data_IF_277143492946
#
_entry.id   IF_277143492946
#
_cell.length_a   1.000
_cell.length_b   1.000
_cell.length_c   1.000
_cell.angle_alpha   90.00
_cell.angle_beta   90.00
_cell.angle_gamma   90.00
#
_symmetry.space_group_name_H-M   'P 1'
#
loop_
_entity.id
_entity.type
_entity.pdbx_description
1 polymer ?
#
# COMPACT_ATOMS: atom_id res chain seq x y z
N UNK A 1 -5.36 -85.52 43.77
CA UNK A 1 -5.03 -84.38 43.98
C UNK A 1 -4.26 -83.47 42.99
N UNK A 2 -5.59 -82.68 42.51
CA UNK A 2 -4.59 -81.82 41.32
C UNK A 2 -4.82 -80.38 41.32
N UNK A 3 -3.40 -79.75 41.27
CA UNK A 3 -3.52 -77.93 41.63
C UNK A 3 -4.38 -77.37 40.34
N UNK A 4 -5.45 -76.75 40.96
CA UNK A 4 -5.71 -75.21 39.72
C UNK A 4 -5.23 -74.56 39.55
N UNK A 5 -4.70 -74.16 37.64
CA UNK A 5 -4.00 -73.42 37.51
C UNK A 5 -5.06 -72.36 36.75
N UNK A 6 -4.76 -70.88 37.88
CA UNK A 6 -5.39 -69.72 37.43
C UNK A 6 -4.88 -68.73 36.12
N UNK A 7 -5.77 -68.92 35.15
CA UNK A 7 -5.41 -68.07 33.80
C UNK A 7 -5.90 -66.43 33.88
N UNK A 8 -5.30 -65.75 33.91
CA UNK A 8 -5.22 -64.18 34.36
C UNK A 8 -5.39 -63.96 32.76
N UNK A 9 -6.38 -63.30 32.18
CA UNK A 9 -6.55 -62.94 31.06
C UNK A 9 -6.24 -61.28 30.90
N UNK A 10 -5.25 -60.82 30.83
CA UNK A 10 -5.06 -59.46 30.87
C UNK A 10 -5.19 -58.63 29.93
N UNK A 11 -6.54 -57.87 29.66
CA UNK A 11 -6.80 -57.21 28.46
C UNK A 11 -6.42 -55.82 28.17
N UNK A 12 -5.76 -56.09 27.11
CA UNK A 12 -4.70 -54.70 27.05
C UNK A 12 -6.46 -53.57 25.94
N UNK A 13 -6.20 -52.63 26.90
CA UNK A 13 -7.13 -51.45 26.19
C UNK A 13 -6.34 -50.31 25.26
N UNK A 14 -6.50 -50.68 23.59
CA UNK A 14 -5.12 -49.70 23.02
C UNK A 14 -6.24 -48.31 23.11
N UNK A 15 -5.38 -47.50 24.16
CA UNK A 15 -5.82 -46.08 23.94
C UNK A 15 -5.43 -44.99 22.19
N UNK A 16 -6.58 -45.26 21.63
CA UNK A 16 -6.50 -43.99 20.77
C UNK A 16 -6.62 -42.84 20.61
N UNK A 17 -5.24 -42.36 20.28
CA UNK A 17 -4.84 -40.83 20.91
C UNK A 17 -5.32 -40.21 19.69
N UNK A 18 -6.61 -39.59 19.39
CA UNK A 18 -6.88 -38.92 18.53
C UNK A 18 -6.13 -37.49 18.15
N UNK A 19 -5.45 -37.49 17.32
CA UNK A 19 -4.11 -36.42 16.76
C UNK A 19 -5.33 -35.46 15.85
N UNK A 20 -6.36 -34.52 16.79
CA UNK A 20 -6.68 -33.66 16.01
C UNK A 20 -5.84 -32.62 15.32
N UNK A 21 -5.71 -32.60 14.10
CA UNK A 21 -5.23 -31.80 13.22
C UNK A 21 -5.92 -30.76 12.58
N UNK A 22 -5.63 -29.96 13.77
CA UNK A 22 -6.95 -27.90 13.70
C UNK A 22 -5.87 -27.71 12.12
N UNK A 23 -6.54 -27.74 11.12
CA UNK A 23 -6.57 -27.14 10.07
C UNK A 23 -6.59 -25.85 10.35
N UNK A 24 -5.40 -24.96 10.27
CA UNK A 24 -5.41 -23.68 10.02
C UNK A 24 -5.54 -23.39 8.61
N UNK A 25 -6.92 -22.56 8.18
CA UNK A 25 -7.51 -22.19 7.16
C UNK A 25 -5.92 -20.88 7.33
N UNK A 26 -5.37 -21.06 6.66
CA UNK A 26 -4.81 -19.35 6.40
C UNK A 26 -5.82 -18.83 5.50
N UNK A 27 -6.33 -17.61 5.53
CA UNK A 27 -7.04 -16.77 4.77
C UNK A 27 -5.95 -16.84 3.81
N UNK A 28 -6.13 -16.52 2.88
CA UNK A 28 -5.24 -16.26 1.62
C UNK A 28 -5.92 -14.83 0.81
N UNK A 29 -4.84 -14.35 1.29
CA UNK A 29 -4.90 -12.64 1.24
C UNK A 29 -5.33 -12.42 -0.37
N UNK A 30 -6.23 -11.53 -0.85
CA UNK A 30 -6.13 -11.35 -2.05
C UNK A 30 -5.94 -9.97 -2.78
N UNK A 31 -5.40 -10.06 -3.65
CA UNK A 31 -4.76 -8.86 -4.49
C UNK A 31 -6.50 -8.41 -5.08
N UNK A 32 -6.20 -7.22 -5.09
CA UNK A 32 -7.52 -6.49 -5.52
C UNK A 32 -6.60 -5.05 -6.80
N UNK A 33 -7.82 -5.40 -7.28
CA UNK A 33 -7.14 -3.66 -8.24
C UNK A 33 -7.73 -2.55 -7.43
N UNK A 34 -6.50 -1.78 -7.59
CA UNK A 34 -6.60 -0.41 -6.87
C UNK A 34 -6.42 0.65 -7.74
N UNK A 35 -7.34 1.83 -7.31
CA UNK A 35 -7.14 3.21 -8.50
C UNK A 35 -7.52 4.08 -7.91
N UNK A 36 -6.61 5.27 -8.09
CA UNK A 36 -7.17 6.68 -6.91
C UNK A 36 -6.78 7.78 -7.74
N UNK A 37 -7.52 8.63 -7.65
CA UNK A 37 -7.51 9.89 -8.24
C UNK A 37 -7.71 10.89 -7.47
N UNK A 38 -6.58 11.71 -7.32
CA UNK A 38 -7.02 13.10 -6.20
C UNK A 38 -6.34 14.22 -6.97
N UNK A 39 -6.89 15.34 -6.67
CA UNK A 39 -6.38 17.25 -7.00
C UNK A 39 -6.15 17.75 -5.82
N UNK A 40 -5.53 18.49 -5.56
CA UNK A 40 -5.08 19.57 -4.39
C UNK A 40 -3.72 20.46 -4.44
N UNK A 41 -3.09 20.75 -3.59
CA UNK A 41 -1.68 21.71 -3.76
C UNK A 41 -0.95 21.23 -2.72
N UNK A 42 0.56 22.05 -4.27
CA UNK A 42 2.15 21.29 -3.28
C UNK A 42 2.09 23.02 -2.74
N UNK A 43 2.88 22.34 -1.61
CA UNK A 43 3.66 23.90 -0.77
C UNK A 43 5.12 23.71 -0.45
N UNK A 44 6.12 24.51 -1.11
CA UNK A 44 7.77 24.28 -1.18
C UNK A 44 7.93 24.66 0.31
N UNK A 45 8.91 24.15 1.01
CA UNK A 45 9.23 24.29 2.49
C UNK A 45 10.30 24.76 1.97
N UNK A 46 11.38 24.02 1.16
CA UNK A 46 12.58 24.63 0.40
C UNK A 46 12.70 23.74 -0.80
N UNK A 47 13.74 24.76 -1.02
CA UNK A 47 14.02 24.31 -2.81
C UNK A 47 13.93 23.07 -3.34
N UNK A 48 13.90 21.75 -2.07
CA UNK A 48 14.18 20.17 -2.38
C UNK A 48 13.51 19.54 -1.62
N UNK A 49 12.04 20.43 -1.19
CA UNK A 49 10.97 19.42 -0.32
C UNK A 49 9.84 20.21 -0.17
N UNK A 50 8.88 19.36 -0.22
CA UNK A 50 7.25 20.27 -0.24
C UNK A 50 6.51 19.41 0.30
N UNK A 51 4.88 20.02 0.84
CA UNK A 51 4.48 19.32 0.90
C UNK A 51 3.15 19.20 0.26
N UNK A 52 2.39 18.05 0.36
CA UNK A 52 0.91 17.95 -0.55
C UNK A 52 -0.13 17.58 0.11
N UNK A 53 -1.48 18.55 -0.06
CA UNK A 53 -2.68 18.02 0.87
C UNK A 53 -3.52 18.20 -0.52
N UNK A 54 -4.45 16.88 -0.55
CA UNK A 54 -5.62 16.95 -0.86
C UNK A 54 -7.16 16.10 -1.03
N UNK A 55 -7.72 16.28 -2.16
CA UNK A 55 -9.32 15.24 -2.14
C UNK A 55 -9.08 14.44 -3.26
N UNK A 56 -10.12 13.64 -3.16
CA UNK A 56 -10.16 12.33 -4.15
C UNK A 56 -11.14 11.06 -3.83
N UNK A 57 -10.93 9.94 -4.69
CA UNK A 57 -11.72 9.28 -4.48
C UNK A 57 -10.65 8.42 -4.44
N UNK A 58 -10.49 6.58 -4.18
CA UNK A 58 -9.72 5.53 -4.34
C UNK A 58 -11.13 4.86 -4.25
N UNK A 59 -10.84 3.82 -4.49
CA UNK A 59 -11.54 1.96 -4.79
C UNK A 59 -11.13 1.43 -3.90
N UNK A 60 -11.83 0.53 -2.82
CA UNK A 60 -12.31 0.27 -1.28
C UNK A 60 -11.77 1.98 0.03
N UNK A 61 -11.91 2.92 -0.61
CA UNK A 61 -11.50 3.55 0.34
C UNK A 61 -12.82 4.54 0.28
N UNK A 62 -13.20 4.76 -0.71
CA UNK A 62 -14.41 6.12 -1.65
C UNK A 62 -13.56 7.47 -1.37
N UNK A 63 -14.59 8.64 -1.09
CA UNK A 63 -14.01 9.94 -0.84
C UNK A 63 -12.68 9.89 0.36
N UNK A 64 -11.77 10.18 -0.08
CA UNK A 64 -10.22 10.62 0.55
C UNK A 64 -10.20 11.98 0.51
N UNK A 65 -9.31 12.61 1.83
CA UNK A 65 -8.29 13.56 1.97
C UNK A 65 -7.12 12.75 1.78
N UNK A 66 -5.56 13.33 1.39
CA UNK A 66 -4.51 13.01 1.45
C UNK A 66 -3.76 13.83 1.64
N UNK A 67 -2.44 13.56 2.37
CA UNK A 67 -1.30 14.78 2.79
C UNK A 67 0.08 13.82 2.51
N UNK A 68 0.76 14.39 2.31
CA UNK A 68 2.23 13.82 1.86
C UNK A 68 3.56 14.92 1.98
N UNK A 69 4.47 14.13 1.87
CA UNK A 69 5.83 14.62 2.28
C UNK A 69 6.93 14.27 0.85
N UNK A 70 7.53 15.31 -0.18
CA UNK A 70 7.77 15.22 -1.30
C UNK A 70 9.19 15.82 -1.20
N UNK A 71 10.69 15.10 -1.44
CA UNK A 71 11.59 15.69 -2.00
C UNK A 71 12.21 14.80 -2.94
N UNK A 72 13.10 16.47 -3.52
CA UNK A 72 13.78 16.21 -4.92
C UNK A 72 15.39 15.61 -3.69
N UNK A 73 15.71 14.25 -5.38
CA UNK A 73 16.46 13.50 -4.54
C UNK A 73 17.91 13.75 -5.71
N UNK A 74 17.56 13.81 -6.40
CA UNK A 74 18.65 14.39 -8.05
C UNK A 74 18.00 15.02 -9.03
N UNK A 75 18.80 15.26 -9.91
CA UNK A 75 18.31 14.65 -11.04
C UNK A 75 17.51 13.63 -11.89
N UNK A 76 17.30 13.84 -13.10
CA UNK A 76 16.30 13.50 -13.78
C UNK A 76 16.51 13.60 -15.32
N UNK A 77 17.09 12.24 -16.40
CA UNK A 77 16.99 12.48 -17.67
C UNK A 77 15.38 12.70 -18.38
N UNK A 78 14.79 13.23 -19.26
CA UNK A 78 13.59 13.88 -19.56
C UNK A 78 13.83 13.57 -21.22
N UNK A 79 12.67 13.45 -21.43
CA UNK A 79 12.72 13.50 -23.20
C UNK A 79 13.34 14.80 -23.87
N UNK A 80 13.92 14.23 -24.84
CA UNK A 80 15.01 15.43 -25.81
C UNK A 80 15.85 16.29 -24.80
N UNK A 81 16.23 15.36 -24.01
CA UNK A 81 17.27 15.99 -23.11
C UNK A 81 17.27 16.93 -22.53
N UNK A 82 16.16 17.04 -21.77
CA UNK A 82 15.71 18.19 -20.91
C UNK A 82 15.66 17.56 -19.74
N UNK A 83 16.12 18.34 -18.26
CA UNK A 83 16.67 18.14 -17.46
C UNK A 83 15.42 18.23 -16.27
N UNK A 84 15.32 17.13 -15.55
CA UNK A 84 13.80 17.28 -14.97
C UNK A 84 14.43 16.70 -13.52
N UNK A 85 13.47 16.02 -12.62
CA UNK A 85 13.93 15.57 -11.18
C UNK A 85 13.80 14.48 -10.83
N UNK A 86 14.41 13.74 -9.85
CA UNK A 86 14.13 12.62 -9.44
C UNK A 86 13.34 12.82 -7.49
N UNK A 87 12.48 12.45 -7.92
CA UNK A 87 11.75 12.35 -6.69
C UNK A 87 11.21 11.52 -5.93
N UNK A 88 10.80 10.99 -4.39
CA UNK A 88 10.53 10.47 -3.06
C UNK A 88 9.76 11.26 -2.52
N UNK A 89 8.30 10.55 -2.70
CA UNK A 89 6.87 11.11 -1.69
C UNK A 89 6.64 10.40 -0.85
N UNK A 90 5.88 10.42 0.36
CA UNK A 90 5.21 9.55 0.69
C UNK A 90 4.01 9.98 1.09
N UNK A 91 2.95 9.32 0.84
CA UNK A 91 1.36 9.28 1.09
C UNK A 91 0.85 9.23 1.92
N UNK A 92 -0.35 9.57 2.95
CA UNK A 92 -1.07 9.39 3.73
C UNK A 92 -2.47 9.84 2.75
N UNK A 93 -2.99 8.54 2.53
CA UNK A 93 -4.75 8.76 2.29
C UNK A 93 -5.89 8.20 3.51
N UNK A 94 -6.46 9.51 3.58
CA UNK A 94 -7.24 9.39 4.48
C UNK A 94 -8.95 8.64 4.22
N UNK A 95 -9.57 7.56 4.08
CA UNK A 95 -10.94 7.45 3.91
C UNK A 95 -11.97 8.06 5.08
N UNK A 96 -13.14 7.96 4.78
CA UNK A 96 -14.21 9.08 5.50
C UNK A 96 -14.43 8.58 6.74
N UNK A 97 -14.22 7.38 6.93
CA UNK A 97 -14.26 6.52 8.05
C UNK A 97 -13.21 6.67 9.06
N UNK A 98 -11.80 7.69 8.49
CA UNK A 98 -11.06 7.68 9.44
C UNK A 98 -9.55 6.48 8.91
N UNK A 99 -10.22 5.34 8.37
CA UNK A 99 -8.79 4.83 7.92
C UNK A 99 -7.78 5.23 7.07
N UNK A 100 -6.86 4.53 7.15
CA UNK A 100 -5.25 5.37 6.77
C UNK A 100 -4.82 4.13 5.71
N UNK A 101 -4.38 4.48 4.69
CA UNK A 101 -3.75 3.91 3.85
C UNK A 101 -2.27 4.69 3.36
N UNK A 102 -1.51 3.94 3.52
CA UNK A 102 0.11 4.93 3.04
C UNK A 102 0.90 4.31 2.18
N UNK A 103 1.59 4.95 1.48
CA UNK A 103 2.33 4.83 0.42
C UNK A 103 3.81 5.50 0.37
N UNK A 104 4.86 4.47 -0.57
CA UNK A 104 5.97 5.47 -1.04
C UNK A 104 6.00 5.57 -2.52
N UNK A 105 6.10 6.86 -3.24
CA UNK A 105 6.14 6.96 -4.38
C UNK A 105 7.49 7.05 -5.01
N UNK A 106 7.97 6.85 -6.38
CA UNK A 106 9.50 6.77 -6.49
C UNK A 106 8.97 7.45 -7.81
N UNK A 107 9.60 8.57 -8.40
CA UNK A 107 8.91 9.09 -9.91
C UNK A 107 9.93 10.20 -10.27
N UNK A 108 10.37 10.24 -11.41
CA UNK A 108 11.01 11.54 -12.25
C UNK A 108 9.74 12.67 -12.91
N UNK A 109 10.08 13.49 -12.46
CA UNK A 109 9.25 14.86 -12.57
C UNK A 109 10.32 15.32 -14.09
N UNK A 110 9.29 15.51 -15.24
CA UNK A 110 9.85 16.00 -16.37
C UNK A 110 9.07 17.22 -16.74
N UNK A 111 9.76 18.37 -16.85
CA UNK A 111 8.98 19.50 -17.52
C UNK A 111 8.13 19.47 -18.63
N UNK A 112 6.98 19.76 -19.19
CA UNK A 112 5.93 19.97 -20.11
C UNK A 112 5.87 21.25 -20.41
N UNK A 113 5.76 22.19 -19.46
CA UNK A 113 5.77 23.39 -19.65
C UNK A 113 6.41 24.84 -18.80
N UNK A 114 6.60 25.55 -19.02
CA UNK A 114 7.31 26.53 -18.02
C UNK A 114 6.75 26.38 -16.61
N UNK A 115 7.05 26.24 -15.61
CA UNK A 115 6.60 25.68 -14.48
C UNK A 115 4.98 24.86 -14.08
N UNK A 116 5.39 23.82 -15.07
CA UNK A 116 4.51 22.61 -15.56
C UNK A 116 5.54 21.44 -15.83
N UNK A 117 5.05 20.19 -14.66
CA UNK A 117 5.91 19.68 -14.73
C UNK A 117 4.69 17.93 -14.81
N UNK A 118 5.19 17.02 -15.48
CA UNK A 118 4.62 15.43 -15.44
C UNK A 118 5.29 14.53 -14.90
N UNK A 119 4.66 13.88 -14.14
CA UNK A 119 5.58 13.19 -13.03
C UNK A 119 4.97 11.38 -13.30
N UNK A 120 5.83 10.66 -13.59
CA UNK A 120 5.51 9.05 -13.94
C UNK A 120 6.34 8.79 -13.08
N UNK A 121 5.90 7.40 -12.36
CA UNK A 121 6.74 6.62 -11.58
C UNK A 121 6.07 5.25 -10.94
N UNK A 122 6.63 4.81 -9.73
CA UNK A 122 5.73 4.07 -9.32
C UNK A 122 5.73 4.01 -7.90
N UNK A 123 4.20 3.45 -6.87
CA UNK A 123 4.11 3.19 -5.43
C UNK A 123 3.75 2.40 -4.94
N UNK A 124 4.81 1.97 -3.87
CA UNK A 124 4.04 0.85 -3.42
C UNK A 124 3.30 0.79 -2.03
N UNK A 125 2.75 0.14 -1.47
CA UNK A 125 2.08 0.33 0.05
C UNK A 125 2.90 -0.15 0.94
N UNK A 126 3.05 1.05 1.95
CA UNK A 126 3.41 0.80 2.97
C UNK A 126 2.91 0.58 4.65
N UNK A 127 1.57 0.50 4.34
CA UNK A 127 0.82 0.08 5.50
C UNK A 127 -0.72 0.94 5.14
N UNK A 128 -0.78 0.91 6.63
CA UNK A 128 -1.95 1.72 7.01
C UNK A 128 -2.76 1.46 8.23
N UNK A 129 -4.14 2.07 8.62
CA UNK A 129 -4.98 1.34 9.72
C UNK A 129 -5.85 1.16 9.43
N UNK A 130 -6.64 0.65 10.07
CA UNK A 130 -8.01 0.17 10.28
C UNK A 130 -8.42 -1.27 9.28
N UNK A 131 -9.07 -1.30 8.23
CA UNK A 131 -9.10 -2.18 7.55
C UNK A 131 -7.94 -2.18 6.40
N UNK A 132 -7.10 -1.23 5.92
CA UNK A 132 -5.46 -1.21 5.65
C UNK A 132 -4.46 -1.37 6.74
N UNK A 133 -4.84 -1.55 7.67
CA UNK A 133 -3.48 -2.44 8.44
C UNK A 133 -2.91 -3.29 7.73
N UNK A 134 -1.65 -3.75 7.60
CA UNK A 134 -1.02 -4.91 6.97
C UNK A 134 -1.40 -4.71 5.18
N UNK A 135 -1.86 -3.44 5.02
CA UNK A 135 -2.21 -3.75 3.23
C UNK A 135 -0.60 -3.76 2.81
N UNK A 136 -0.47 -4.72 1.86
CA UNK A 136 0.47 -4.07 0.36
C UNK A 136 -0.53 -4.19 -0.60
N UNK A 137 0.50 -3.78 -1.52
CA UNK A 137 -0.03 -3.36 -2.95
C UNK A 137 1.23 -2.59 -3.47
N UNK A 138 1.19 -2.21 -5.30
CA UNK A 138 2.02 -1.30 -5.87
C UNK A 138 1.75 -1.27 -7.09
N UNK A 139 1.94 -0.21 -8.05
CA UNK A 139 1.42 0.16 -9.30
C UNK A 139 2.13 1.30 -9.97
N UNK A 140 1.87 2.13 -10.72
CA UNK A 140 2.28 3.00 -11.15
C UNK A 140 1.52 4.47 -10.54
N UNK A 141 2.01 5.59 -10.65
CA UNK A 141 1.97 6.70 -10.35
C UNK A 141 1.98 7.21 -11.65
N UNK A 142 0.80 8.35 -11.79
CA UNK A 142 1.06 8.86 -13.15
C UNK A 142 0.30 10.63 -11.79
N UNK A 143 0.50 11.93 -12.76
CA UNK A 143 0.89 13.21 -11.95
C UNK A 143 0.97 14.71 -12.59
N UNK A 144 0.27 15.49 -12.49
CA UNK A 144 0.89 16.88 -13.24
C UNK A 144 0.79 18.08 -12.60
N UNK A 145 1.90 18.20 -11.71
CA UNK A 145 2.43 19.79 -11.49
C UNK A 145 2.41 21.35 -11.63
N UNK A 146 1.65 21.74 -11.57
CA UNK A 146 1.58 23.45 -11.83
C UNK A 146 2.31 24.48 -10.49
N UNK A 147 4.02 24.21 -10.66
CA UNK A 147 4.49 24.97 -9.79
C UNK A 147 4.09 26.16 -9.81
N UNK A 148 3.59 26.89 -10.87
CA UNK A 148 3.06 28.32 -10.36
C UNK A 148 1.76 28.67 -9.88
N UNK A 149 1.20 27.62 -9.88
CA UNK A 149 -0.22 28.05 -9.28
C UNK A 149 -0.24 27.33 -7.93
N UNK A 150 0.97 26.37 -7.56
CA UNK A 150 0.85 25.26 -6.61
C UNK A 150 -0.10 24.50 -6.55
N UNK A 151 -0.81 24.02 -8.03
CA UNK A 151 -1.95 23.02 -7.86
C UNK A 151 -1.20 21.55 -8.56
N UNK A 152 -1.47 20.33 -8.00
CA UNK A 152 -1.01 19.15 -8.45
C UNK A 152 -2.49 18.25 -8.42
N UNK A 153 -2.41 17.40 -9.51
CA UNK A 153 -3.43 16.11 -10.33
C UNK A 153 -2.83 14.86 -9.64
N UNK A 154 -3.35 13.80 -9.41
CA UNK A 154 -2.37 12.11 -9.07
C UNK A 154 -3.20 10.90 -9.50
N UNK A 155 -2.67 10.42 -10.05
CA UNK A 155 -3.41 9.20 -10.14
C UNK A 155 -2.34 8.04 -9.60
N UNK A 156 -2.93 7.06 -8.99
CA UNK A 156 -2.44 5.38 -8.85
C UNK A 156 -2.68 4.39 -9.63
N UNK A 157 -2.09 4.08 -9.92
CA UNK A 157 -3.16 2.47 -10.55
C UNK A 157 -2.24 0.98 -10.51
N UNK A 158 -3.33 0.08 -9.80
CA UNK A 158 -2.35 -1.11 -9.55
C UNK A 158 -3.38 -2.16 -8.71
N UNK A 159 -2.63 -2.76 -7.32
CA UNK A 159 -3.05 -3.79 -7.09
C UNK A 159 -2.85 -3.04 -6.02
N UNK A 160 -3.85 -3.96 -4.57
CA UNK A 160 -3.48 -3.73 -3.11
C UNK A 160 -4.24 -5.19 -2.75
N UNK A 161 -3.44 -5.69 -1.77
CA UNK A 161 -3.68 -7.03 -1.01
C UNK A 161 -4.61 -6.13 0.65
N UNK A 162 -5.44 -6.91 1.02
CA UNK A 162 -5.68 -6.06 2.63
C UNK A 162 -6.03 -7.44 3.34
N UNK A 163 -6.03 -7.62 4.29
CA UNK A 163 -6.85 -8.49 5.58
C UNK A 163 -8.40 -8.71 5.92
N UNK A 164 -8.91 -9.85 5.12
CA UNK A 164 -10.58 -9.83 5.75
C UNK A 164 -10.51 -9.93 6.62
N UNK A 165 -11.61 -9.02 7.08
CA UNK A 165 -12.03 -9.17 8.64
C UNK A 165 -13.04 -9.84 8.62
#
# INVERSE_FOLDING_TARGET
>A
MSPLTHSQNSTILPLLIALALSAVTANASQSLPFRLGDEGTITFISPSTATTAGTGNATHMGRITSDGNLTIVGEASCVDNEVGFSVEMQDTFTAANGDKLTTAITMQLCPIAPGIYHGVGTYVVTGGTGRFANATGSGVFDGTGNFNTGTIICALRGTITMNRH
#
